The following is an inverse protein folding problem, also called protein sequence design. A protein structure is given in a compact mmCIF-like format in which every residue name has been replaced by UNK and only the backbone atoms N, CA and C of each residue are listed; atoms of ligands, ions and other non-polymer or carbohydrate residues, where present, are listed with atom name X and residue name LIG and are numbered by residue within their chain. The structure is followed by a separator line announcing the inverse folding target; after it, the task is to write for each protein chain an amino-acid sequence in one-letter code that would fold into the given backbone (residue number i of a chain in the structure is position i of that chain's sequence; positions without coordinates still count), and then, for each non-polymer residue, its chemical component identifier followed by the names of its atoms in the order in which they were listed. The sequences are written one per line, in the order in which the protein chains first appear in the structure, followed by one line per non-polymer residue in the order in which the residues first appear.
data_IF_505908745843
#
_entry.id   IF_505908745843
#
_cell.length_a   1.000
_cell.length_b   1.000
_cell.length_c   1.000
_cell.angle_alpha   90.00
_cell.angle_beta   90.00
_cell.angle_gamma   90.00
#
_symmetry.space_group_name_H-M   'P 1'
#
loop_
_entity.id
_entity.type
_entity.pdbx_description
1 polymer ?
#
# COMPACT_ATOMS: atom_id res chain seq x y z
N UNK A 1 -18.19 16.20 0.78
CA UNK A 1 -19.30 15.05 0.30
C UNK A 1 -18.62 14.02 0.91
N UNK A 2 -19.53 13.09 1.20
CA UNK A 2 -19.39 11.67 1.88
C UNK A 2 -19.64 10.81 0.52
N UNK A 3 -19.59 10.27 -0.65
CA UNK A 3 -20.75 9.61 -1.04
C UNK A 3 -21.03 7.78 -0.40
N UNK A 4 -21.71 7.72 0.10
CA UNK A 4 -22.43 6.81 0.31
C UNK A 4 -22.87 5.80 -1.16
N UNK A 5 -22.02 4.69 -1.18
CA UNK A 5 -22.85 3.43 -2.48
C UNK A 5 -22.84 2.27 -1.06
N UNK A 6 -23.85 2.14 -1.61
CA UNK A 6 -25.20 0.96 -0.79
C UNK A 6 -24.73 -0.34 -1.80
N UNK A 7 -24.46 -0.76 -2.50
CA UNK A 7 -24.73 -1.73 -3.54
C UNK A 7 -23.78 -3.12 -2.32
N UNK A 8 -23.98 -3.98 -2.25
CA UNK A 8 -23.32 -4.94 -1.43
C UNK A 8 -21.98 -5.51 -2.58
N UNK A 9 -22.33 -5.84 -3.71
CA UNK A 9 -21.36 -6.01 -4.91
C UNK A 9 -20.15 -4.65 -5.24
N UNK A 10 -20.03 -3.83 -4.56
CA UNK A 10 -19.09 -2.63 -4.97
C UNK A 10 -17.96 -2.72 -4.39
N UNK A 11 -17.60 -3.45 -3.37
CA UNK A 11 -16.43 -3.76 -2.72
C UNK A 11 -15.95 -4.76 -3.93
N UNK A 12 -16.52 -5.62 -4.63
CA UNK A 12 -15.79 -7.00 -5.02
C UNK A 12 -15.22 -6.41 -6.45
N UNK A 13 -16.61 -5.33 -6.91
CA UNK A 13 -16.34 -4.87 -8.27
C UNK A 13 -15.42 -4.08 -8.63
N UNK A 14 -15.15 -3.55 -7.23
CA UNK A 14 -13.94 -2.48 -7.33
C UNK A 14 -12.74 -3.01 -6.83
N UNK A 15 -12.44 -4.22 -6.51
CA UNK A 15 -11.18 -5.08 -6.55
C UNK A 15 -10.71 -5.45 -7.98
N UNK A 16 -12.28 -5.90 -8.64
CA UNK A 16 -11.53 -6.29 -10.06
C UNK A 16 -11.18 -5.26 -10.75
N UNK A 17 -12.21 -4.38 -10.99
CA UNK A 17 -11.51 -3.30 -11.89
C UNK A 17 -9.92 -2.64 -11.25
N UNK A 18 -9.81 -2.53 -10.16
CA UNK A 18 -8.12 -2.18 -10.01
C UNK A 18 -7.30 -3.45 -10.20
N UNK A 19 -8.02 -4.62 -10.44
CA UNK A 19 -6.57 -5.60 -10.71
C UNK A 19 -6.98 -5.57 -12.07
N UNK A 20 -7.42 -5.10 -12.65
CA UNK A 20 -7.20 -4.89 -14.04
C UNK A 20 -6.26 -3.66 -14.84
N UNK A 21 -6.16 -2.70 -13.86
CA UNK A 21 -4.99 -1.36 -14.43
C UNK A 21 -3.43 -2.00 -12.89
N UNK A 22 -3.33 -2.18 -13.60
CA UNK A 22 -1.35 -2.69 -12.85
C UNK A 22 -0.50 -1.18 -12.56
N UNK A 23 -0.89 -0.75 -13.01
CA UNK A 23 -0.83 1.04 -13.07
C UNK A 23 -1.04 1.67 -11.57
N UNK A 24 -1.98 0.89 -11.18
CA UNK A 24 -2.61 1.34 -9.79
C UNK A 24 -1.69 0.98 -8.30
N UNK A 25 -1.75 -0.38 -8.67
CA UNK A 25 -0.55 -0.91 -7.72
C UNK A 25 0.97 -1.81 -7.91
N UNK A 26 1.00 -1.89 -8.82
CA UNK A 26 2.03 -2.67 -9.44
C UNK A 26 3.51 -1.29 -9.38
N UNK A 27 4.01 -1.12 -8.77
CA UNK A 27 5.14 -0.31 -8.59
C UNK A 27 6.56 -0.44 -9.96
N UNK A 28 6.48 -1.71 -10.53
CA UNK A 28 7.08 -1.90 -11.02
C UNK A 28 6.62 -1.76 -12.98
N UNK A 29 5.31 -1.74 -12.98
CA UNK A 29 4.75 -0.88 -14.13
C UNK A 29 4.88 0.45 -14.33
N UNK A 30 5.49 0.61 -15.18
CA UNK A 30 6.47 2.06 -15.88
C UNK A 30 5.54 3.13 -16.14
N UNK A 31 3.62 3.13 -16.17
CA UNK A 31 2.61 3.84 -15.80
C UNK A 31 2.67 4.43 -14.22
N UNK A 32 2.77 2.66 -13.38
CA UNK A 32 2.75 3.48 -11.74
C UNK A 32 3.58 5.03 -11.79
N UNK A 33 4.52 5.35 -12.03
CA UNK A 33 5.39 7.00 -11.56
C UNK A 33 4.59 7.63 -12.69
N UNK A 34 4.00 7.71 -13.94
CA UNK A 34 3.02 8.41 -14.16
C UNK A 34 1.92 8.95 -13.63
N UNK A 35 1.99 10.04 -13.39
CA UNK A 35 0.56 10.57 -12.61
C UNK A 35 -0.64 10.89 -13.51
N UNK A 36 -0.56 10.91 -14.58
CA UNK A 36 -1.27 11.10 -15.79
C UNK A 36 -1.95 9.30 -16.13
N UNK A 37 -1.71 8.76 -16.21
CA UNK A 37 -1.86 7.44 -16.09
C UNK A 37 -2.66 6.54 -15.13
N UNK A 38 -1.97 6.84 -14.00
CA UNK A 38 -2.98 6.28 -12.86
C UNK A 38 -4.19 7.15 -13.00
N UNK A 39 -4.04 8.83 -13.14
CA UNK A 39 -5.46 9.49 -12.83
C UNK A 39 -6.62 8.88 -14.30
N UNK A 40 -5.99 8.48 -15.03
CA UNK A 40 -6.76 7.73 -16.44
C UNK A 40 -7.65 6.38 -15.92
N UNK A 41 -6.68 5.72 -15.11
CA UNK A 41 -6.99 4.36 -15.02
C UNK A 41 -8.25 4.34 -13.73
N UNK A 42 -8.22 5.55 -12.91
CA UNK A 42 -9.21 5.91 -11.95
C UNK A 42 -9.89 6.29 -12.67
N UNK A 43 -10.06 6.81 -13.38
CA UNK A 43 -11.44 7.84 -14.23
C UNK A 43 -11.67 6.11 -14.90
N UNK A 44 -11.12 5.69 -15.13
CA UNK A 44 -12.09 4.09 -16.06
C UNK A 44 -12.58 3.18 -14.94
N UNK A 45 -11.74 3.22 -14.01
CA UNK A 45 -12.83 2.14 -12.48
C UNK A 45 -14.27 3.54 -11.86
N UNK A 46 -14.23 4.50 -11.78
CA UNK A 46 -15.13 5.08 -11.95
C UNK A 46 -16.41 5.41 -12.90
N UNK A 47 -16.28 5.19 -13.82
CA UNK A 47 -16.84 4.93 -15.36
C UNK A 47 -17.62 3.68 -15.11
N UNK A 48 -16.68 2.78 -15.34
CA UNK A 48 -17.40 0.92 -15.02
C UNK A 48 -18.14 0.70 -13.82
N UNK A 49 -17.62 1.21 -12.56
CA UNK A 49 -18.67 0.89 -11.64
C UNK A 49 -19.90 1.99 -11.64
N UNK A 50 -20.06 3.08 -12.63
CA UNK A 50 -21.01 4.34 -12.17
C UNK A 50 -20.81 4.92 -10.94
N UNK A 51 -19.88 5.02 -10.61
CA UNK A 51 -19.54 5.60 -9.26
C UNK A 51 -19.83 7.48 -8.69
N UNK A 52 -21.10 8.01 -8.41
CA UNK A 52 -21.17 9.03 -8.36
C UNK A 52 -20.24 10.30 -7.72
N UNK A 53 -18.86 9.51 -7.42
CA UNK A 53 -17.54 10.29 -7.07
C UNK A 53 -16.54 10.46 -8.28
N UNK A 54 -15.55 11.56 -7.40
CA UNK A 54 -14.42 11.46 -8.06
C UNK A 54 -13.03 10.59 -7.32
N UNK A 55 -11.82 10.74 -8.80
CA UNK A 55 -11.10 9.86 -8.28
C UNK A 55 -10.51 10.16 -7.06
N UNK A 56 -10.28 11.43 -6.27
CA UNK A 56 -10.29 11.09 -4.83
C UNK A 56 -11.12 9.99 -3.80
N UNK A 57 -12.08 10.38 -4.10
CA UNK A 57 -13.09 9.86 -3.51
C UNK A 57 -13.18 8.18 -3.72
N UNK A 58 -13.12 7.95 -4.99
CA UNK A 58 -12.92 6.05 -5.20
C UNK A 58 -11.60 5.64 -4.49
N UNK A 59 -10.11 6.69 -4.87
CA UNK A 59 -9.39 6.08 -4.38
C UNK A 59 -9.42 5.47 -2.65
N UNK A 60 -10.31 6.75 -1.99
CA UNK A 60 -10.54 6.34 -0.21
C UNK A 60 -10.81 4.87 -0.26
N UNK A 61 -12.14 4.87 -1.28
CA UNK A 61 -12.59 3.44 -1.08
C UNK A 61 -11.73 2.04 -1.06
N UNK A 62 -11.35 2.30 -2.23
CA UNK A 62 -9.65 1.00 -2.14
C UNK A 62 -8.84 1.08 -1.92
N UNK A 63 -8.33 2.40 -0.64
CA UNK A 63 -7.59 2.27 0.18
C UNK A 63 -8.03 1.54 1.44
N UNK A 64 -9.48 1.56 1.37
CA UNK A 64 -10.13 1.42 3.05
C UNK A 64 -10.75 -0.01 2.84
N UNK A 65 -10.51 -0.73 1.73
CA UNK A 65 -10.63 -1.81 1.11
C UNK A 65 -9.13 -2.44 1.60
N UNK A 66 -8.00 -2.19 1.03
CA UNK A 66 -6.47 -2.62 1.18
C UNK A 66 -6.19 -2.36 2.80
N UNK A 67 -6.16 -1.30 3.07
CA UNK A 67 -6.02 -1.49 4.93
C UNK A 67 -6.51 -2.07 5.86
N UNK A 68 -8.02 -2.56 5.22
CA UNK A 68 -8.60 -3.85 6.02
C UNK A 68 -8.23 -4.98 5.18
N UNK A 69 -7.50 -5.12 4.28
CA UNK A 69 -6.93 -6.88 3.97
C UNK A 69 -5.49 -6.77 5.01
N UNK A 70 -5.15 -5.40 4.98
CA UNK A 70 -3.57 -5.81 5.47
C UNK A 70 -3.86 -5.59 7.08
N UNK A 71 -4.70 -5.06 7.51
CA UNK A 71 -4.55 -5.81 9.23
C UNK A 71 -5.19 -7.08 9.55
N UNK A 72 -6.03 -7.31 8.49
CA UNK A 72 -6.78 -8.60 8.51
C UNK A 72 -5.82 -9.74 8.17
N UNK A 73 -4.81 -9.67 7.18
CA UNK A 73 -3.72 -10.46 6.55
C UNK A 73 -2.87 -10.71 8.17
N UNK A 74 -2.92 -9.34 9.09
CA UNK A 74 -1.74 -9.43 9.92
C UNK A 74 -2.05 -10.51 11.32
N UNK A 75 -3.24 -9.83 11.71
CA UNK A 75 -4.73 -10.51 12.65
C UNK A 75 -4.20 -12.04 12.43
N UNK A 76 -4.59 -12.82 11.22
CA UNK A 76 -4.22 -14.13 10.60
C UNK A 76 -3.01 -14.78 11.22
N UNK A 77 -1.92 -14.37 10.65
CA UNK A 77 -0.47 -14.22 10.51
C UNK A 77 -0.37 -14.61 12.57
N UNK A 78 -0.82 -13.58 12.92
CA UNK A 78 -0.29 -13.48 14.33
C UNK A 78 -1.23 -14.52 15.14
N UNK A 79 -2.32 -14.95 14.74
CA UNK A 79 -3.18 -16.22 15.47
C UNK A 79 -2.37 -17.41 14.92
N UNK A 80 -1.97 -17.45 13.80
CA UNK A 80 -0.88 -18.95 13.36
C UNK A 80 0.16 -19.30 14.30
N UNK A 81 0.99 -18.39 14.33
CA UNK A 81 1.98 -17.99 14.59
C UNK A 81 1.88 -18.61 16.33
N UNK A 82 0.43 -17.98 16.89
CA UNK A 82 0.36 -18.51 18.35
C UNK A 82 -0.70 -19.97 18.14
N UNK A 83 -0.56 -20.70 17.01
CA UNK A 83 -1.01 -21.90 17.25
C UNK A 83 -2.51 -22.12 17.02
N UNK A 84 -3.19 -20.97 16.67
CA UNK A 84 -4.25 -20.93 16.21
C UNK A 84 -4.75 -20.96 14.65
N UNK A 85 -5.47 -21.96 14.03
CA UNK A 85 -6.05 -21.62 12.98
C UNK A 85 -7.39 -21.41 12.74
N UNK A 86 -7.45 -20.20 12.39
CA UNK A 86 -8.66 -19.06 12.39
C UNK A 86 -8.72 -18.73 10.86
N UNK A 87 -9.72 -18.83 10.15
CA UNK A 87 -10.61 -17.79 8.84
C UNK A 87 -10.54 -16.65 8.81
N UNK A 88 -10.30 -15.93 7.87
CA UNK A 88 -11.21 -14.35 7.75
C UNK A 88 -12.70 -14.82 7.72
N UNK A 89 -13.49 -13.78 8.58
CA UNK A 89 -14.79 -13.78 8.44
C UNK A 89 -15.45 -12.66 7.70
N UNK A 90 -14.27 -11.93 6.77
CA UNK A 90 -14.57 -10.81 5.39
C UNK A 90 -14.51 -11.21 4.37
N UNK A 91 -15.91 -11.21 3.67
CA UNK A 91 -16.15 -11.56 2.33
C UNK A 91 -15.15 -11.20 1.26
N UNK A 92 -14.93 -9.88 1.27
CA UNK A 92 -13.99 -9.58 0.06
C UNK A 92 -12.17 -10.02 0.70
N UNK A 93 -12.23 -10.83 1.72
CA UNK A 93 -10.29 -11.25 2.33
C UNK A 93 -9.62 -12.50 0.65
N UNK A 94 -10.77 -13.31 0.51
CA UNK A 94 -10.46 -14.49 -0.58
C UNK A 94 -10.28 -13.05 -1.88
N UNK A 95 -11.34 -12.42 -2.20
CA UNK A 95 -11.00 -11.82 -3.31
C UNK A 95 -9.80 -10.79 -3.22
N UNK A 96 -9.35 -9.95 -2.34
CA UNK A 96 -8.42 -9.34 -2.18
C UNK A 96 -6.81 -10.43 -2.40
N UNK A 97 -6.83 -11.31 -2.45
CA UNK A 97 -5.69 -12.49 -2.03
C UNK A 97 -4.61 -12.03 -3.10
N UNK A 98 -5.07 -11.83 -4.44
CA UNK A 98 -3.90 -11.81 -5.68
C UNK A 98 -3.30 -10.34 -5.61
N UNK A 99 -3.21 -9.68 -4.74
CA UNK A 99 -3.08 -8.39 -4.46
C UNK A 99 -1.27 -8.31 -3.66
N UNK A 100 -1.62 -10.07 -3.12
CA UNK A 100 -0.24 -9.94 -1.44
C UNK A 100 1.18 -10.23 -2.33
N UNK A 101 1.64 -10.53 -3.65
CA UNK A 101 2.78 -10.50 -4.25
C UNK A 101 3.30 -9.21 -4.24
N UNK A 102 2.66 -7.60 -4.65
CA UNK A 102 3.04 -6.27 -4.79
C UNK A 102 2.57 -5.39 -3.26
N UNK A 103 1.80 -6.14 -2.49
CA UNK A 103 2.04 -5.45 -0.54
C UNK A 103 3.30 -6.14 -0.04
N UNK A 104 3.78 -7.22 -0.79
CA UNK A 104 4.95 -7.64 0.06
C UNK A 104 6.03 -7.36 -0.46
N UNK A 105 6.07 -6.98 -1.96
CA UNK A 105 7.16 -6.19 -2.41
C UNK A 105 7.65 -4.65 -2.01
N UNK A 106 6.24 -3.97 -2.10
CA UNK A 106 6.12 -2.97 -1.35
C UNK A 106 6.97 -2.57 -0.02
N UNK A 107 6.52 -3.62 0.74
CA UNK A 107 7.17 -3.29 2.05
C UNK A 107 8.42 -3.77 2.27
N UNK A 108 9.02 -4.53 1.20
CA UNK A 108 10.32 -5.06 0.69
C UNK A 108 11.50 -3.50 0.58
N UNK A 109 11.02 -3.32 -0.39
CA UNK A 109 11.38 -1.55 -1.06
C UNK A 109 11.16 -0.36 0.16
N UNK A 110 10.75 -0.35 1.07
CA UNK A 110 10.51 0.61 1.89
C UNK A 110 11.57 0.00 3.04
N UNK A 111 11.66 -0.81 3.47
CA UNK A 111 12.73 -1.41 3.87
C UNK A 111 14.09 -1.21 3.80
N UNK A 112 14.35 -1.35 2.38
CA UNK A 112 15.68 -1.17 1.58
C UNK A 112 16.05 0.22 2.06
N UNK A 113 15.08 1.62 1.54
CA UNK A 113 15.01 2.72 1.74
C UNK A 113 15.18 3.22 3.35
N UNK A 114 15.05 2.94 4.42
CA UNK A 114 15.06 3.57 5.43
C UNK A 114 16.47 3.01 5.82
N UNK A 115 17.09 1.72 5.28
CA UNK A 115 18.47 1.55 5.45
C UNK A 115 19.37 2.43 5.25
N UNK A 116 19.06 2.43 3.81
CA UNK A 116 20.36 3.60 3.39
C UNK A 116 20.25 4.97 4.07
N UNK A 117 19.46 4.98 4.36
CA UNK A 117 19.66 6.83 5.03
C UNK A 117 19.90 6.73 6.39
N UNK A 118 20.00 5.48 7.01
CA UNK A 118 20.92 5.34 8.16
C UNK A 118 22.03 5.03 8.31
N UNK A 119 22.65 4.37 6.67
CA UNK A 119 23.71 4.11 6.16
C UNK A 119 24.62 5.27 6.15
N UNK A 120 24.07 6.21 5.57
CA UNK A 120 24.72 7.84 5.31
C UNK A 120 24.48 9.12 5.80
N UNK A 121 23.38 8.25 7.57
CA UNK A 121 23.56 9.37 8.21
C UNK A 121 25.21 8.97 9.40
N UNK A 122 25.19 7.70 9.43
CA UNK A 122 26.51 7.48 10.12
C UNK A 122 27.66 7.85 9.63
N UNK A 123 28.32 8.14 8.48
CA UNK A 123 29.03 9.19 8.18
C UNK A 123 29.73 10.42 8.86
N UNK A 124 28.80 11.13 8.82
CA UNK A 124 28.85 12.58 9.73
C UNK A 124 29.16 12.92 10.78
N UNK A 125 29.53 11.95 11.74
CA UNK A 125 29.45 11.75 12.82
C UNK A 125 31.13 11.59 13.86
N UNK A 126 31.87 11.12 12.42
CA UNK A 126 33.46 11.10 12.75
C UNK A 126 34.32 12.57 12.95
N UNK A 127 33.51 13.72 12.46
CA UNK A 127 34.32 15.02 12.95
C UNK A 127 33.75 15.37 14.07
N UNK A 128 33.27 14.96 15.18
CA UNK A 128 33.40 15.50 16.45
C UNK A 128 33.88 15.02 17.47
N UNK A 129 35.15 14.22 17.08
CA UNK A 129 36.21 13.77 17.88
C UNK A 129 37.75 14.49 17.55
N UNK A 130 37.94 15.10 16.77
CA UNK A 130 38.61 16.10 16.10
C UNK A 130 38.84 17.33 17.17
N UNK A 131 37.89 17.84 17.78
CA UNK A 131 37.90 18.76 18.87
C UNK A 131 38.08 18.77 19.83
N UNK A 132 37.83 17.55 20.36
CA UNK A 132 38.31 16.79 21.86
C UNK A 132 39.58 16.74 22.28
N UNK A 133 40.69 16.24 20.73
CA UNK A 133 42.07 15.62 21.21
C UNK A 133 43.03 16.70 20.53
N UNK A 134 42.80 17.80 20.60
CA UNK A 134 43.38 19.08 19.96
C UNK A 134 44.05 19.80 20.66
N UNK A 135 44.76 20.17 21.98
CA UNK A 135 45.07 21.24 22.64
C UNK A 135 46.39 20.50 22.99
N UNK A 136 47.06 20.61 21.88
CA UNK A 136 48.59 20.68 21.76
C UNK A 136 49.40 21.98 21.94
N UNK A 137 50.15 22.23 23.15
CA UNK A 137 51.29 23.11 23.44
C UNK A 137 50.94 24.64 23.56
#
# INVERSE_FOLDING_TARGET
MQVTVTDPSFGTNLIEEVRAHPCLFDIRDPKYRHSECRNQAWNSVIAHLNYPGDVNSIYKQWKKIRDRYVREKRRLRMQRDNGVHDDSTWDLYPAMAWIDPYLDERAQLLRHVKRKHDDEMSDYGELDDMVRSGYVS
#
